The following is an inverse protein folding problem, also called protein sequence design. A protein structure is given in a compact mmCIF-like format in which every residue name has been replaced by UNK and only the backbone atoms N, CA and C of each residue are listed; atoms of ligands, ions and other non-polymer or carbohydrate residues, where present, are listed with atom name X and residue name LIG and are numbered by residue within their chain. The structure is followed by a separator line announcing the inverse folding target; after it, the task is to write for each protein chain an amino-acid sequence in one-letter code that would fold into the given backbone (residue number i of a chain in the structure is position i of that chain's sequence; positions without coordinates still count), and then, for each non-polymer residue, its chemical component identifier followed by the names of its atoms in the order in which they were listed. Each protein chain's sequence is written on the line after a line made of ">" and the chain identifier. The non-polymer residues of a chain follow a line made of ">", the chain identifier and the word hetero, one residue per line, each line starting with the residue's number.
data_IF_981265894985
#
_entry.id   IF_981265894985
#
_cell.length_a   1.000
_cell.length_b   1.000
_cell.length_c   1.000
_cell.angle_alpha   90.00
_cell.angle_beta   90.00
_cell.angle_gamma   90.00
#
_symmetry.space_group_name_H-M   'P 1'
#
loop_
_entity.id
_entity.type
_entity.pdbx_description
1 polymer ?
#
# COMPACT_ATOMS: atom_id res chain seq x y z
N UNK A 1 -37.91 2.13 13.41
CA UNK A 1 -36.15 2.84 12.42
C UNK A 1 -35.23 2.45 12.93
N UNK A 2 -34.20 1.23 12.20
CA UNK A 2 -32.83 1.57 13.09
C UNK A 2 -32.23 2.12 12.48
N UNK A 3 -31.47 3.75 13.87
CA UNK A 3 -30.88 4.51 13.68
C UNK A 3 -29.83 3.48 13.09
N UNK A 4 -28.61 4.51 12.68
CA UNK A 4 -27.53 4.01 11.79
C UNK A 4 -26.65 3.34 13.15
N UNK A 5 -26.42 3.76 14.35
CA UNK A 5 -25.80 3.23 15.77
C UNK A 5 -26.45 1.95 15.93
N UNK A 6 -27.68 1.45 15.77
CA UNK A 6 -28.30 0.43 15.82
C UNK A 6 -27.58 -0.46 14.91
N UNK A 7 -27.88 -0.12 13.95
CA UNK A 7 -27.13 -0.53 12.49
C UNK A 7 -25.95 -1.02 12.60
N UNK A 8 -24.72 0.10 13.03
CA UNK A 8 -23.64 -0.36 13.68
C UNK A 8 -23.32 -1.65 14.71
N UNK A 9 -24.09 -0.89 15.92
CA UNK A 9 -23.93 -2.12 17.08
C UNK A 9 -23.98 -3.61 16.85
N UNK A 10 -25.14 -3.96 15.87
CA UNK A 10 -25.25 -5.00 15.48
C UNK A 10 -24.61 -5.83 14.21
N UNK A 11 -23.93 -5.28 13.76
CA UNK A 11 -23.02 -5.53 12.57
C UNK A 11 -22.23 -6.26 13.34
N UNK A 12 -21.73 -7.62 11.98
CA UNK A 12 -20.79 -8.51 12.51
C UNK A 12 -19.66 -7.79 11.83
N UNK A 13 -18.85 -7.70 13.35
CA UNK A 13 -17.17 -6.67 12.93
C UNK A 13 -16.61 -7.51 11.50
N UNK A 14 -16.60 -9.01 11.38
CA UNK A 14 -16.27 -9.87 10.75
C UNK A 14 -16.24 -9.69 9.24
N UNK A 15 -17.85 -9.18 9.16
CA UNK A 15 -17.22 -8.59 7.65
C UNK A 15 -16.49 -7.00 7.11
N UNK A 16 -16.31 -6.51 8.04
CA UNK A 16 -15.33 -5.51 7.46
C UNK A 16 -13.81 -6.06 7.43
N UNK A 17 -13.57 -6.35 6.04
CA UNK A 17 -12.99 -7.32 5.73
C UNK A 17 -12.00 -6.31 5.28
N UNK A 18 -10.31 -6.17 5.72
CA UNK A 18 -9.54 -5.73 4.65
C UNK A 18 -9.74 -6.36 3.18
N UNK A 19 -9.72 -5.14 2.56
CA UNK A 19 -9.58 -4.97 0.89
C UNK A 19 -8.30 -5.73 0.38
N UNK A 20 -7.93 -6.66 -0.46
CA UNK A 20 -7.28 -7.27 -1.05
C UNK A 20 -7.69 -7.13 -2.50
N UNK A 21 -6.46 -6.93 -3.25
CA UNK A 21 -6.54 -7.17 -4.98
C UNK A 21 -4.96 -7.81 -5.80
N UNK A 22 -5.21 -8.73 -6.48
CA UNK A 22 -4.00 -9.56 -7.09
C UNK A 22 -3.66 -8.14 -8.49
N UNK A 23 -2.35 -8.44 -9.14
CA UNK A 23 -1.86 -7.21 -9.68
C UNK A 23 -0.95 -7.76 -10.44
N UNK A 24 -1.06 -7.60 -11.84
CA UNK A 24 0.25 -8.42 -12.22
C UNK A 24 1.33 -7.44 -12.68
N UNK A 25 2.83 -7.72 -12.11
CA UNK A 25 3.59 -7.01 -12.36
C UNK A 25 4.02 -6.98 -13.97
N UNK A 26 3.42 -6.43 -15.15
CA UNK A 26 3.79 -6.68 -16.83
C UNK A 26 4.98 -6.89 -17.18
N UNK A 27 6.23 -6.29 -16.65
CA UNK A 27 7.63 -5.82 -17.11
C UNK A 27 8.58 -7.10 -16.74
N UNK A 28 8.23 -7.22 -15.25
CA UNK A 28 8.84 -8.97 -14.66
C UNK A 28 8.03 -9.95 -15.50
N UNK A 29 6.76 -9.90 -15.34
CA UNK A 29 5.94 -11.30 -16.44
C UNK A 29 7.30 -11.19 -17.63
N UNK A 30 6.88 -10.58 -18.53
CA UNK A 30 8.07 -10.10 -19.68
C UNK A 30 8.98 -10.85 -19.46
N UNK A 31 9.76 -10.46 -18.75
CA UNK A 31 11.30 -10.76 -18.28
C UNK A 31 11.37 -12.00 -17.82
N UNK A 32 10.33 -12.75 -17.19
CA UNK A 32 10.60 -14.31 -16.98
C UNK A 32 9.74 -15.26 -17.91
N UNK A 33 9.04 -14.94 -18.40
CA UNK A 33 8.22 -15.94 -19.40
C UNK A 33 7.16 -16.02 -18.88
N UNK A 34 6.73 -15.58 -17.28
CA UNK A 34 5.78 -16.14 -16.59
C UNK A 34 4.70 -14.96 -15.93
N UNK A 35 3.45 -15.66 -15.53
CA UNK A 35 2.82 -14.57 -14.97
C UNK A 35 3.40 -14.13 -13.79
N UNK A 36 3.89 -12.93 -13.29
CA UNK A 36 4.75 -12.23 -12.23
C UNK A 36 3.22 -11.96 -11.19
N UNK A 37 2.66 -12.30 -10.45
CA UNK A 37 1.37 -11.73 -9.63
C UNK A 37 1.67 -11.27 -8.02
N UNK A 38 1.56 -10.22 -7.71
CA UNK A 38 1.80 -9.47 -6.18
C UNK A 38 0.11 -9.54 -6.30
N UNK A 39 -0.13 -10.14 -4.51
CA UNK A 39 -1.32 -10.02 -4.13
C UNK A 39 -1.04 -8.94 -2.53
N UNK A 40 -1.68 -7.61 -3.24
CA UNK A 40 -1.61 -6.35 -2.29
C UNK A 40 -2.99 -5.99 -1.36
N UNK A 41 -2.61 -5.88 -0.48
CA UNK A 41 -3.67 -5.41 0.37
C UNK A 41 -4.43 -3.89 0.92
N UNK A 42 -5.08 -3.36 1.36
CA UNK A 42 -5.32 -1.81 2.20
C UNK A 42 -4.14 -2.21 3.87
N UNK A 43 -3.71 -0.88 3.73
CA UNK A 43 -2.72 -0.72 5.26
C UNK A 43 -3.44 -0.38 6.39
N UNK A 44 -3.55 -1.07 7.41
CA UNK A 44 -3.77 -0.55 8.73
C UNK A 44 -3.67 1.34 8.73
N UNK A 45 -4.32 2.09 9.51
CA UNK A 45 -4.27 4.01 9.48
C UNK A 45 -3.10 4.14 10.42
N UNK A 46 -2.78 3.09 11.51
CA UNK A 46 -1.88 3.54 12.49
C UNK A 46 -0.76 3.37 11.39
N UNK A 47 -0.36 2.09 10.67
CA UNK A 47 1.15 1.98 10.17
C UNK A 47 0.96 3.16 8.72
N UNK A 48 0.09 3.21 7.99
CA UNK A 48 -0.19 4.65 7.34
C UNK A 48 0.21 5.42 7.44
N UNK A 49 -0.12 6.07 8.85
CA UNK A 49 0.38 7.41 9.76
C UNK A 49 1.83 7.10 10.22
N UNK A 50 2.42 6.02 10.51
CA UNK A 50 3.77 6.08 10.79
C UNK A 50 4.34 6.17 9.45
N UNK A 51 3.60 5.62 8.55
CA UNK A 51 4.74 5.53 6.66
C UNK A 51 4.67 7.14 6.54
N UNK A 52 3.59 7.92 6.81
CA UNK A 52 3.82 9.11 6.06
C UNK A 52 4.64 9.63 7.37
N UNK A 53 4.89 9.85 8.58
CA UNK A 53 6.00 10.47 9.54
C UNK A 53 7.04 10.18 9.22
N UNK A 54 7.06 9.14 9.28
CA UNK A 54 8.66 8.29 8.56
C UNK A 54 9.53 9.06 7.56
N UNK A 55 8.53 9.79 6.21
CA UNK A 55 8.87 10.29 5.41
C UNK A 55 9.23 11.95 5.55
N UNK A 56 8.51 12.37 6.63
CA UNK A 56 9.21 14.24 7.36
C UNK A 56 10.48 14.08 7.52
N UNK A 57 10.81 15.70 7.43
CA UNK A 57 12.06 15.71 7.29
C UNK A 57 11.94 16.82 8.17
N UNK A 58 12.43 16.72 9.77
CA UNK A 58 12.50 18.26 10.32
C UNK A 58 13.36 18.70 10.37
N UNK A 59 13.69 19.82 10.49
CA UNK A 59 14.60 21.03 11.19
C UNK A 59 14.62 22.13 11.94
N UNK A 60 14.81 22.23 13.15
CA UNK A 60 14.76 23.64 13.63
C UNK A 60 13.10 23.21 14.43
N UNK A 61 12.36 22.05 14.16
CA UNK A 61 10.86 22.03 14.97
C UNK A 61 9.67 22.02 13.69
N UNK A 62 10.27 23.03 12.14
CA UNK A 62 9.60 22.85 11.21
C UNK A 62 9.94 21.52 9.99
N UNK A 63 9.08 21.59 9.11
CA UNK A 63 9.04 20.45 8.23
C UNK A 63 9.85 21.59 7.36
N UNK A 64 11.11 20.38 6.44
CA UNK A 64 12.02 21.52 5.68
C UNK A 64 11.61 20.16 4.59
N UNK A 65 11.15 19.64 4.41
CA UNK A 65 11.08 18.30 3.23
C UNK A 65 9.88 17.60 3.33
N UNK A 66 9.32 16.90 2.50
CA UNK A 66 8.79 15.38 2.52
C UNK A 66 9.38 14.52 1.53
N UNK A 67 9.83 13.64 1.86
CA UNK A 67 10.47 12.44 0.99
C UNK A 67 9.36 11.64 0.62
N UNK A 68 8.70 12.02 -0.65
CA UNK A 68 7.65 10.91 -1.16
C UNK A 68 8.14 9.48 -1.55
N UNK A 69 9.38 9.91 -2.32
CA UNK A 69 9.77 8.39 -2.74
C UNK A 69 9.76 7.35 -1.63
N UNK A 70 10.27 7.54 -0.22
CA UNK A 70 10.68 7.00 0.73
C UNK A 70 8.54 6.46 1.27
N UNK A 71 7.89 7.65 1.48
CA UNK A 71 6.61 7.06 1.75
C UNK A 71 5.57 6.14 0.30
N UNK A 72 5.94 6.59 -0.85
CA UNK A 72 5.36 5.29 -1.51
C UNK A 72 6.26 4.05 -1.66
N UNK A 73 7.70 4.06 -1.40
CA UNK A 73 8.11 2.51 -1.00
C UNK A 73 7.54 1.72 0.24
N UNK A 74 8.21 2.55 1.06
CA UNK A 74 7.19 1.93 2.34
C UNK A 74 5.80 1.04 2.44
N UNK A 75 4.74 2.36 1.79
CA UNK A 75 3.56 1.87 1.66
C UNK A 75 3.67 0.90 0.71
N UNK A 76 4.70 0.57 -0.41
CA UNK A 76 4.59 -1.06 -1.28
C UNK A 76 5.00 -2.14 -0.08
N UNK A 77 5.86 -1.89 -0.06
CA UNK A 77 6.43 -2.74 1.10
C UNK A 77 5.27 -3.24 2.37
N UNK A 78 4.67 -2.29 2.59
CA UNK A 78 3.42 -2.83 3.51
C UNK A 78 2.26 -3.53 2.86
N UNK A 79 2.04 -2.81 1.96
CA UNK A 79 0.70 -3.45 0.95
C UNK A 79 0.53 -4.44 0.19
N UNK A 80 2.21 -5.04 0.15
CA UNK A 80 2.67 -6.43 -0.45
C UNK A 80 2.35 -7.12 0.41
N UNK A 81 1.65 -8.44 0.49
CA UNK A 81 1.83 -9.76 0.98
C UNK A 81 2.23 -10.77 0.46
N UNK A 82 2.04 -10.68 -0.66
CA UNK A 82 2.73 -12.09 -1.65
C UNK A 82 3.41 -11.38 -2.90
N UNK A 83 4.38 -11.24 -3.35
CA UNK A 83 5.48 -12.19 -2.74
C UNK A 83 5.91 -11.62 -0.96
N UNK A 84 6.84 -12.44 -0.17
CA UNK A 84 6.90 -11.57 0.87
C UNK A 84 8.15 -11.10 0.40
N UNK A 85 8.32 -9.58 0.49
CA UNK A 85 9.46 -8.55 0.26
C UNK A 85 10.44 -8.45 1.41
N UNK A 86 10.36 -8.95 2.25
CA UNK A 86 11.01 -8.77 3.63
C UNK A 86 11.64 -10.42 3.77
N UNK A 87 11.35 -11.42 2.76
CA UNK A 87 11.79 -12.49 2.90
C UNK A 87 13.19 -12.47 2.51
N UNK A 88 14.18 -13.16 3.34
CA UNK A 88 15.53 -13.18 3.21
C UNK A 88 16.16 -13.93 1.61
N UNK A 89 15.14 -15.11 1.88
CA UNK A 89 15.88 -16.03 0.40
C UNK A 89 15.50 -15.09 -0.65
N UNK A 90 14.81 -14.41 -0.82
CA UNK A 90 14.32 -13.81 -2.11
C UNK A 90 15.25 -12.30 -2.30
N UNK A 91 15.59 -11.76 -1.01
CA UNK A 91 16.83 -10.67 -1.07
C UNK A 91 17.92 -10.95 -2.10
N UNK A 92 18.40 -12.43 -1.23
CA UNK A 92 19.81 -13.24 -1.62
C UNK A 92 19.88 -13.24 -2.54
N UNK A 93 18.51 -13.80 -3.56
CA UNK A 93 18.51 -13.68 -4.99
C UNK A 93 19.06 -13.06 -5.79
N UNK A 94 17.60 -11.96 -5.22
CA UNK A 94 18.23 -10.72 -6.44
C UNK A 94 19.22 -9.65 -5.48
N UNK A 95 20.08 -10.23 -4.88
CA UNK A 95 21.20 -9.39 -4.43
C UNK A 95 21.47 -8.26 -3.57
N UNK A 96 20.17 -8.39 -3.25
CA UNK A 96 19.50 -6.84 -1.93
C UNK A 96 20.02 -7.12 -0.82
N UNK A 97 20.05 -5.93 -0.31
CA UNK A 97 20.45 -5.66 1.40
C UNK A 97 19.48 -5.67 1.91
N UNK A 98 18.51 -5.19 1.59
CA UNK A 98 17.07 -4.61 2.07
C UNK A 98 15.66 -4.39 1.23
N UNK A 99 14.61 -5.08 1.95
CA UNK A 99 13.39 -4.83 1.29
C UNK A 99 13.00 -3.89 0.22
N UNK A 100 13.73 -2.56 0.85
CA UNK A 100 13.73 -1.18 -0.36
C UNK A 100 14.64 -1.81 -1.15
N UNK A 101 15.59 -2.19 -1.68
CA UNK A 101 16.73 -1.93 -2.69
C UNK A 101 16.08 -3.38 -3.50
N UNK A 102 15.02 -4.47 -2.40
CA UNK A 102 14.90 -5.83 -3.39
C UNK A 102 13.49 -4.92 -4.26
N UNK A 103 12.45 -4.47 -4.09
CA UNK A 103 11.74 -3.20 -4.50
C UNK A 103 12.49 -2.25 -5.84
N UNK A 104 12.96 -1.86 -5.20
CA UNK A 104 14.27 -1.10 -6.83
C UNK A 104 14.91 -1.67 -7.78
N UNK A 105 15.13 -2.92 -7.46
CA UNK A 105 15.42 -3.84 -8.60
C UNK A 105 14.44 -4.36 -9.12
N UNK A 106 13.38 -4.87 -8.61
CA UNK A 106 12.56 -5.70 -8.69
C UNK A 106 11.45 -4.63 -9.95
N UNK A 107 10.96 -3.85 -9.64
CA UNK A 107 10.18 -2.70 -9.83
C UNK A 107 10.84 -1.34 -10.47
N UNK A 108 9.90 -0.89 -11.51
CA UNK A 108 10.87 0.53 -12.66
C UNK A 108 10.14 1.63 -11.25
N UNK A 109 10.57 3.05 -11.56
CA UNK A 109 9.82 3.79 -10.97
C UNK A 109 8.31 4.19 -10.69
N UNK A 110 7.82 3.84 -12.09
CA UNK A 110 6.28 3.98 -12.84
C UNK A 110 5.51 2.83 -12.13
N UNK A 111 6.27 1.92 -11.90
CA UNK A 111 5.78 0.89 -11.47
C UNK A 111 5.39 0.57 -10.05
N UNK A 112 6.46 0.68 -9.18
CA UNK A 112 6.40 1.34 -7.62
C UNK A 112 5.05 2.65 -7.88
N UNK A 113 5.35 3.42 -8.40
CA UNK A 113 4.27 4.49 -8.17
C UNK A 113 2.87 4.21 -8.18
N UNK A 114 2.71 2.86 -9.55
CA UNK A 114 1.28 2.30 -9.44
C UNK A 114 0.84 1.64 -8.89
N UNK A 115 1.65 0.88 -7.97
CA UNK A 115 1.54 0.01 -6.79
C UNK A 115 0.99 0.70 -5.76
N UNK A 116 2.02 1.93 -5.46
CA UNK A 116 1.27 2.88 -4.21
C UNK A 116 -0.23 3.64 -4.64
N UNK A 117 -0.19 3.76 -5.53
CA UNK A 117 -2.21 4.35 -5.98
C UNK A 117 -2.96 3.15 -5.94
N UNK A 118 -2.92 2.06 -6.15
CA UNK A 118 -3.86 1.00 -6.04
C UNK A 118 -3.91 0.39 -4.94
N UNK A 119 -2.68 0.76 -4.07
CA UNK A 119 -2.75 0.17 -2.54
C UNK A 119 -3.45 1.59 -1.79
N UNK A 120 -3.29 2.18 -2.34
CA UNK A 120 -4.08 3.91 -1.52
C UNK A 120 -5.38 3.87 -2.05
N UNK A 121 -5.84 3.63 -3.15
CA UNK A 121 -7.40 3.26 -3.61
C UNK A 121 -8.04 2.18 -2.59
N UNK A 122 -7.54 1.16 -2.08
CA UNK A 122 -7.80 0.13 -1.23
C UNK A 122 -7.73 0.54 0.14
N UNK A 123 -6.88 1.50 0.29
CA UNK A 123 -6.83 1.87 1.70
C UNK A 123 -8.37 3.43 1.89
N UNK A 124 -8.76 3.36 0.89
CA UNK A 124 -10.21 4.74 0.94
C UNK A 124 -9.40 5.90 0.28
N UNK A 125 -8.68 5.97 -0.37
CA UNK A 125 -8.16 7.34 -0.71
C UNK A 125 -8.79 7.83 -2.41
N UNK A 126 -9.35 6.74 -2.51
CA UNK A 126 -10.58 6.40 -3.97
C UNK A 126 -11.21 7.20 -4.18
N UNK A 127 -11.68 8.23 -5.20
CA UNK A 127 -12.49 8.53 -5.03
C UNK A 127 -14.35 8.05 -5.06
N UNK A 128 -14.59 6.68 -5.02
CA UNK A 128 -15.92 6.08 -5.07
C UNK A 128 -15.83 5.72 -2.76
N UNK A 129 -14.87 6.09 -2.31
CA UNK A 129 -14.96 5.73 -1.15
C UNK A 129 -15.78 6.16 -0.14
N UNK A 130 -15.67 7.92 -0.37
CA UNK A 130 -17.14 8.66 0.52
C UNK A 130 -17.92 9.10 -0.61
N UNK A 131 -19.48 9.00 -0.62
CA UNK A 131 -19.87 9.95 -1.08
C UNK A 131 -20.74 10.92 -0.45
N UNK A 132 -20.88 11.90 -1.11
CA UNK A 132 -21.47 13.47 -0.60
C UNK A 132 -23.19 13.35 -0.56
N UNK A 133 -24.31 12.89 0.71
CA UNK A 133 -25.75 13.28 -0.20
C UNK A 133 -25.96 14.76 -0.20
N UNK A 134 -26.76 15.15 -1.18
CA UNK A 134 -26.99 16.58 -1.02
C UNK A 134 -28.09 16.79 -0.52
N UNK A 135 -28.63 17.85 0.20
CA UNK A 135 -29.49 18.54 1.10
C UNK A 135 -30.48 18.93 -0.14
N UNK A 136 -31.61 18.61 -0.02
CA UNK A 136 -32.44 19.43 -1.06
C UNK A 136 -33.59 20.30 -0.54
#
# INVERSE_FOLDING_TARGET
>A
MSNVMDLLLKSDVDKIKIPTKKVKIQSLSDSFENDVIFTIQAIPVEVYNSIQESGLEMEDGEVNNVDINKIQILTVLEGVKEPNLKSKELMSHFKAHTPTELLQKMCRPGEITSLYNIINDLCGFGKDAVSEIKNS
#
